data_IF_332521265271
#
_entry.id   IF_332521265271
#
_cell.length_a   1.000
_cell.length_b   1.000
_cell.length_c   1.000
_cell.angle_alpha   90.00
_cell.angle_beta   90.00
_cell.angle_gamma   90.00
#
_symmetry.space_group_name_H-M   'P 1'
#
loop_
_entity.id
_entity.type
_entity.pdbx_description
1 polymer ?
#
# COMPACT_ATOMS: atom_id res chain seq x y z
N UNK A 1 25.63 -11.74 9.88
CA UNK A 1 25.03 -11.47 8.66
C UNK A 1 23.84 -10.76 7.83
N UNK A 2 23.06 -10.72 7.96
CA UNK A 2 22.39 -9.20 7.94
C UNK A 2 22.44 -8.25 7.09
N UNK A 3 23.52 -7.31 8.63
CA UNK A 3 24.05 -5.96 8.24
C UNK A 3 25.08 -6.01 7.01
N UNK A 4 25.59 -7.24 7.12
CA UNK A 4 26.39 -7.28 5.53
C UNK A 4 25.99 -7.28 4.04
N UNK A 5 25.07 -8.08 4.08
CA UNK A 5 23.55 -8.12 3.27
C UNK A 5 23.30 -6.87 2.56
N UNK A 6 22.71 -6.02 3.48
CA UNK A 6 22.56 -5.00 3.78
C UNK A 6 23.53 -4.00 3.11
N UNK A 7 24.59 -3.63 3.53
CA UNK A 7 25.25 -2.96 2.70
C UNK A 7 26.05 -3.41 1.75
N UNK A 8 26.01 -4.80 1.49
CA UNK A 8 26.38 -5.13 -0.17
C UNK A 8 25.49 -5.15 -1.23
N UNK A 9 24.73 -5.20 -1.39
CA UNK A 9 23.09 -5.64 -2.18
C UNK A 9 23.47 -3.90 -3.19
N UNK A 10 23.71 -4.17 -4.86
CA UNK A 10 23.79 -2.90 -5.52
C UNK A 10 22.54 -1.92 -5.22
N UNK A 11 21.54 -2.70 -4.87
CA UNK A 11 20.17 -1.79 -4.69
C UNK A 11 19.57 -1.06 -3.52
N UNK A 12 18.83 -0.30 -3.55
CA UNK A 12 18.66 0.45 -2.20
C UNK A 12 17.55 -0.18 -1.71
N UNK A 13 17.82 0.40 -0.42
CA UNK A 13 17.16 -0.10 0.72
C UNK A 13 15.56 0.60 1.28
N UNK A 14 14.36 0.06 0.98
CA UNK A 14 12.95 0.60 1.41
C UNK A 14 13.31 0.15 3.14
N UNK A 15 12.66 1.62 3.58
CA UNK A 15 12.00 1.43 4.87
C UNK A 15 11.14 1.50 5.01
N UNK A 16 10.26 0.34 5.82
CA UNK A 16 8.60 0.67 6.56
C UNK A 16 8.89 0.99 7.93
N UNK A 17 8.12 2.19 8.40
CA UNK A 17 7.75 1.84 9.89
C UNK A 17 6.36 1.82 9.92
N UNK A 18 5.78 1.58 11.92
CA UNK A 18 4.50 1.44 11.95
C UNK A 18 4.18 1.74 13.15
N UNK A 19 3.84 2.55 14.09
CA UNK A 19 3.57 2.65 15.57
C UNK A 19 2.49 1.74 16.12
N UNK A 20 3.13 1.49 17.14
CA UNK A 20 1.28 0.24 17.75
C UNK A 20 1.57 1.02 18.87
N UNK A 21 0.50 1.05 19.81
CA UNK A 21 -0.15 1.24 20.92
C UNK A 21 -0.63 -0.40 21.36
N UNK A 22 0.16 -0.77 22.52
CA UNK A 22 -0.05 -1.75 23.42
C UNK A 22 -1.03 -1.62 24.20
N UNK A 23 -1.10 -2.69 25.11
CA UNK A 23 -2.69 -2.77 25.64
C UNK A 23 -2.30 -2.28 27.10
N UNK A 24 -1.01 -2.59 27.44
CA UNK A 24 -0.41 -1.85 28.69
C UNK A 24 0.04 -0.56 28.43
N UNK A 25 -0.45 0.26 28.08
CA UNK A 25 -0.19 1.60 27.58
C UNK A 25 1.44 2.04 27.11
N UNK A 26 1.54 1.18 26.21
CA UNK A 26 3.20 1.30 25.67
C UNK A 26 3.25 1.76 24.42
N UNK A 27 3.80 2.72 23.66
CA UNK A 27 3.75 3.07 22.15
C UNK A 27 5.45 1.78 21.68
N UNK A 28 4.90 1.36 20.68
CA UNK A 28 6.12 0.68 19.85
C UNK A 28 6.46 1.22 18.41
N UNK A 29 7.96 1.24 18.38
CA UNK A 29 7.82 1.51 16.66
C UNK A 29 8.14 0.69 16.15
N UNK A 30 7.66 -0.49 15.10
CA UNK A 30 8.38 -1.38 13.98
C UNK A 30 9.28 -1.01 13.15
N UNK A 31 10.48 -0.43 12.83
CA UNK A 31 11.29 -0.45 11.71
C UNK A 31 11.88 -1.97 11.04
N UNK A 32 11.50 -1.92 9.84
CA UNK A 32 11.60 -3.16 8.54
C UNK A 32 11.93 -2.11 7.50
N UNK A 33 12.65 -3.33 7.08
CA UNK A 33 13.44 -3.12 5.51
C UNK A 33 13.74 -3.68 4.51
N UNK A 34 13.04 -3.65 3.09
CA UNK A 34 12.99 -4.13 2.13
C UNK A 34 14.17 -4.19 1.42
N UNK A 35 14.23 -5.20 0.76
CA UNK A 35 15.63 -5.04 0.02
C UNK A 35 15.70 -6.31 -1.19
N UNK A 36 16.96 -6.44 -2.23
CA UNK A 36 16.54 -7.39 -3.20
C UNK A 36 18.02 -8.44 -2.48
N UNK A 37 18.12 -9.39 -2.10
CA UNK A 37 19.16 -9.99 -2.18
C UNK A 37 19.71 -10.80 -3.36
N UNK A 38 21.55 -9.82 -4.00
CA UNK A 38 21.97 -10.31 -4.70
C UNK A 38 22.18 -11.83 -5.49
N UNK A 39 22.03 -13.01 -3.65
CA UNK A 39 22.45 -13.75 -4.42
C UNK A 39 21.23 -15.01 -4.92
N UNK A 40 20.53 -14.75 -3.91
CA UNK A 40 18.82 -15.03 -4.38
C UNK A 40 18.19 -15.03 -5.61
N UNK A 41 18.39 -13.52 -5.61
CA UNK A 41 17.27 -12.35 -6.79
C UNK A 41 15.72 -12.98 -6.18
N UNK A 42 16.05 -12.67 -5.29
CA UNK A 42 14.58 -12.10 -4.41
C UNK A 42 14.60 -11.09 -3.62
N UNK A 43 13.18 -10.06 -3.38
CA UNK A 43 12.76 -9.25 -2.50
C UNK A 43 12.83 -10.18 -0.78
N UNK A 44 13.43 -9.92 -0.28
CA UNK A 44 13.37 -9.83 1.44
C UNK A 44 13.20 -8.99 1.85
N UNK A 45 12.73 -9.26 3.20
CA UNK A 45 12.33 -8.52 4.27
C UNK A 45 12.87 -8.42 5.49
N UNK A 46 13.61 -8.17 6.43
CA UNK A 46 13.51 -8.01 7.96
C UNK A 46 13.24 -6.76 8.64
N UNK A 47 13.05 -7.09 10.15
CA UNK A 47 13.26 -6.40 11.30
C UNK A 47 14.34 -5.56 11.06
N UNK A 48 14.41 -4.88 11.77
CA UNK A 48 15.75 -3.69 12.21
C UNK A 48 15.51 -3.78 13.46
N UNK A 49 14.58 -3.00 13.97
CA UNK A 49 14.17 -2.59 15.26
C UNK A 49 12.28 -2.33 15.63
N UNK A 50 12.80 -3.43 17.09
CA UNK A 50 11.55 -2.68 17.61
C UNK A 50 11.24 -2.15 18.75
N UNK A 51 10.95 -1.11 18.98
CA UNK A 51 11.63 -0.40 19.76
C UNK A 51 10.57 0.12 20.86
N UNK A 52 10.51 0.17 22.22
CA UNK A 52 9.82 1.29 22.90
C UNK A 52 9.69 2.55 22.64
N UNK A 53 8.79 3.53 22.57
CA UNK A 53 8.72 4.99 22.34
C UNK A 53 8.62 5.51 23.62
N UNK A 54 10.18 6.07 23.93
CA UNK A 54 10.30 6.27 25.55
C UNK A 54 9.16 7.01 26.17
N UNK A 55 8.24 7.91 25.45
CA UNK A 55 7.31 9.12 25.88
C UNK A 55 7.92 9.95 26.88
N UNK A 56 9.15 10.12 26.60
CA UNK A 56 10.25 11.40 27.27
C UNK A 56 9.52 12.49 26.79
N UNK A 57 8.64 12.88 26.51
CA UNK A 57 8.38 14.23 26.15
C UNK A 57 6.98 14.32 26.76
N UNK A 58 6.15 13.21 27.09
CA UNK A 58 5.38 13.25 27.60
C UNK A 58 4.40 11.84 27.35
N UNK A 59 2.92 11.56 27.73
CA UNK A 59 2.23 10.06 27.53
C UNK A 59 2.08 10.71 26.21
N UNK A 60 2.29 9.60 25.59
CA UNK A 60 1.30 9.44 24.08
C UNK A 60 2.05 10.20 23.01
N UNK A 61 3.58 10.86 22.99
CA UNK A 61 4.23 10.84 21.70
C UNK A 61 4.62 10.39 20.84
N UNK A 62 3.53 9.88 19.92
CA UNK A 62 3.56 9.31 18.43
C UNK A 62 4.42 10.04 17.50
N UNK A 63 4.97 11.19 17.73
CA UNK A 63 5.03 12.08 16.94
C UNK A 63 6.70 11.82 16.16
N UNK A 64 6.57 12.75 15.01
CA UNK A 64 7.52 12.14 13.92
C UNK A 64 9.29 12.53 14.56
N UNK A 65 9.05 13.60 15.84
CA UNK A 65 10.46 13.51 16.25
C UNK A 65 11.13 12.51 17.35
N UNK A 66 10.10 11.80 17.68
CA UNK A 66 10.45 10.52 18.87
C UNK A 66 10.57 9.13 18.07
N UNK A 67 9.59 9.23 16.96
CA UNK A 67 10.40 8.24 15.82
C UNK A 67 11.48 8.33 14.93
N UNK A 68 11.88 9.20 14.42
CA UNK A 68 13.47 10.11 14.26
C UNK A 68 14.02 9.64 14.91
N UNK A 69 14.19 9.41 16.27
CA UNK A 69 15.36 9.38 17.27
C UNK A 69 15.92 7.99 17.04
N UNK A 70 14.87 7.22 17.00
CA UNK A 70 15.11 5.66 17.12
C UNK A 70 15.57 5.05 16.16
N UNK A 71 14.69 5.78 14.26
CA UNK A 71 15.18 5.32 13.42
C UNK A 71 16.73 5.94 13.28
N UNK A 72 16.96 6.86 13.28
CA UNK A 72 18.95 7.91 13.30
C UNK A 72 19.76 6.42 13.75
N UNK A 73 19.05 5.88 14.87
CA UNK A 73 20.00 4.62 15.54
C UNK A 73 20.10 3.51 14.50
N UNK A 74 18.92 3.53 14.53
CA UNK A 74 18.72 2.32 13.39
C UNK A 74 19.98 2.30 12.18
N UNK A 75 19.63 3.36 11.64
CA UNK A 75 20.19 3.60 10.19
C UNK A 75 22.33 3.75 10.71
N UNK A 76 22.74 4.26 11.66
CA UNK A 76 23.83 4.41 12.26
C UNK A 76 24.44 3.09 12.52
N UNK A 77 24.23 2.29 13.06
CA UNK A 77 24.15 0.96 13.60
C UNK A 77 24.36 0.09 12.31
N UNK A 78 23.05 -0.02 11.34
CA UNK A 78 23.02 -0.98 10.29
C UNK A 78 24.24 -0.49 8.96
N UNK A 79 24.48 0.93 9.82
CA UNK A 79 25.42 1.93 8.78
C UNK A 79 24.73 1.50 7.43
N UNK A 80 23.61 2.36 6.71
CA UNK A 80 23.20 1.95 5.49
C UNK A 80 22.23 2.72 5.42
N UNK A 81 22.59 4.26 5.81
CA UNK A 81 22.05 5.60 5.43
C UNK A 81 22.14 5.73 3.93
N UNK A 82 23.43 5.50 3.06
CA UNK A 82 23.53 5.71 2.03
C UNK A 82 23.34 4.94 1.27
N UNK A 83 22.31 4.31 1.51
CA UNK A 83 21.47 3.45 0.59
C UNK A 83 19.54 3.36 0.61
N UNK A 84 19.20 4.39 1.68
CA UNK A 84 18.08 4.53 1.89
C UNK A 84 17.15 5.15 0.43
N UNK A 85 16.62 4.21 0.12
CA UNK A 85 15.67 4.63 -1.16
C UNK A 85 14.27 5.36 -0.95
N UNK A 86 13.31 4.51 -0.14
CA UNK A 86 12.11 4.68 -0.26
C UNK A 86 11.67 5.20 1.75
N UNK A 87 11.11 5.58 1.72
CA UNK A 87 10.79 5.43 3.26
C UNK A 87 8.55 5.39 3.02
N UNK A 88 8.00 4.22 3.86
CA UNK A 88 6.49 3.75 3.58
C UNK A 88 6.18 3.93 4.83
N UNK A 89 5.29 4.92 5.32
CA UNK A 89 4.25 4.79 6.33
C UNK A 89 3.00 4.67 6.54
N UNK A 90 2.45 4.74 7.67
CA UNK A 90 1.13 4.99 7.17
C UNK A 90 0.64 6.54 6.88
N UNK A 91 -0.53 6.67 6.91
CA UNK A 91 -0.99 8.45 5.98
C UNK A 91 -0.95 9.16 7.63
N UNK A 92 -0.23 8.99 8.85
CA UNK A 92 0.07 10.34 9.61
C UNK A 92 0.61 11.49 9.29
N UNK A 93 0.32 12.56 10.03
CA UNK A 93 1.38 13.60 9.50
C UNK A 93 2.72 13.34 10.07
N UNK A 94 2.79 12.94 11.15
CA UNK A 94 4.13 12.25 12.29
C UNK A 94 5.09 11.62 11.12
N UNK A 95 4.82 11.17 9.97
CA UNK A 95 5.49 10.03 9.07
C UNK A 95 6.05 10.98 7.87
N UNK A 96 5.44 12.48 7.66
CA UNK A 96 6.08 13.43 6.67
C UNK A 96 7.08 14.27 7.27
N UNK A 97 6.67 14.38 9.07
CA UNK A 97 7.61 15.23 9.65
C UNK A 97 8.92 14.35 10.15
N UNK A 98 8.73 13.02 10.36
CA UNK A 98 10.10 11.89 10.01
C UNK A 98 10.67 11.72 8.65
N UNK A 99 10.20 11.56 7.75
CA UNK A 99 10.39 12.19 6.19
C UNK A 99 11.43 13.27 6.27
N UNK A 100 11.17 14.29 6.59
CA UNK A 100 11.48 16.02 6.51
C UNK A 100 13.23 15.50 7.74
N UNK A 101 12.81 14.81 8.94
CA UNK A 101 14.27 14.59 9.80
C UNK A 101 14.88 14.10 8.79
N UNK A 102 14.64 13.08 8.28
CA UNK A 102 15.47 11.87 7.66
C UNK A 102 16.23 12.59 6.42
N UNK A 103 15.44 13.49 5.81
CA UNK A 103 15.73 14.37 4.43
C UNK A 103 17.12 14.90 5.08
N UNK A 104 16.83 15.74 6.23
CA UNK A 104 17.97 16.64 6.97
C UNK A 104 19.27 16.03 6.97
N UNK A 105 19.08 14.67 7.71
CA UNK A 105 20.07 13.92 8.14
C UNK A 105 20.93 13.53 6.66
N UNK A 106 20.05 13.12 5.95
CA UNK A 106 20.80 12.61 4.60
C UNK A 106 21.51 13.53 4.03
N UNK A 107 20.72 14.71 3.79
CA UNK A 107 21.54 16.08 3.36
C UNK A 107 22.45 16.55 4.16
N UNK A 108 22.77 15.97 5.29
CA UNK A 108 24.26 16.51 6.20
C UNK A 108 25.16 15.56 5.66
N UNK A 109 25.05 14.42 5.17
CA UNK A 109 25.77 13.66 5.50
C UNK A 109 26.10 13.50 3.99
N UNK A 110 26.06 14.52 2.67
CA UNK A 110 25.96 14.61 1.52
C UNK A 110 25.00 13.58 0.12
N UNK A 111 24.15 13.31 1.05
CA UNK A 111 23.11 12.45 0.00
C UNK A 111 21.67 13.24 -0.33
N UNK A 112 21.89 13.37 -1.17
CA UNK A 112 20.41 13.83 -1.97
C UNK A 112 19.27 13.04 -1.61
N UNK A 113 18.32 13.28 -0.76
CA UNK A 113 17.58 12.54 -0.39
C UNK A 113 16.13 13.36 -0.21
N UNK A 114 15.22 13.84 -1.33
CA UNK A 114 13.86 14.81 -0.99
C UNK A 114 12.36 13.95 -0.32
N UNK A 115 12.63 14.78 0.76
CA UNK A 115 10.90 14.53 1.74
C UNK A 115 9.81 13.76 0.73
N UNK A 116 9.47 14.75 0.27
CA UNK A 116 7.86 14.31 -0.22
C UNK A 116 8.25 13.31 -1.53
N UNK A 117 9.34 13.52 -2.32
CA UNK A 117 9.21 12.53 -3.58
C UNK A 117 9.76 11.28 -3.25
N UNK A 118 10.82 10.81 -1.72
CA UNK A 118 10.81 9.61 -1.63
C UNK A 118 10.04 9.11 -0.68
N UNK A 119 8.60 9.48 -0.26
CA UNK A 119 7.62 9.45 0.21
C UNK A 119 6.56 8.47 -0.01
N UNK A 120 6.33 7.31 0.90
CA UNK A 120 5.11 6.45 0.11
C UNK A 120 4.09 5.79 0.97
N UNK A 121 3.19 6.53 0.20
CA UNK A 121 1.52 6.56 1.19
C UNK A 121 1.19 4.92 1.37
N UNK A 122 0.91 4.58 2.41
CA UNK A 122 0.48 3.22 2.61
C UNK A 122 -0.52 2.81 2.29
N UNK A 123 -1.07 1.74 1.21
CA UNK A 123 -2.16 1.72 -0.18
C UNK A 123 -3.30 0.88 0.91
N UNK A 124 -2.97 0.00 2.18
CA UNK A 124 -4.10 -0.39 2.76
C UNK A 124 -4.55 0.11 3.86
N UNK A 125 -3.59 1.32 4.17
CA UNK A 125 -4.39 2.56 4.77
C UNK A 125 -5.15 3.58 3.72
N UNK A 126 -4.99 3.89 3.08
CA UNK A 126 -6.14 4.48 2.01
C UNK A 126 -7.36 3.52 2.04
N UNK A 127 -6.75 2.44 1.24
CA UNK A 127 -7.76 1.53 1.35
C UNK A 127 -9.34 1.38 2.53
N UNK A 128 -8.06 0.91 3.25
CA UNK A 128 -9.50 1.15 4.79
C UNK A 128 -9.92 2.37 5.05
N UNK A 129 -9.44 3.09 5.20
CA UNK A 129 -9.72 4.92 5.06
C UNK A 129 -11.70 4.99 4.19
N UNK A 130 -10.72 5.11 3.35
CA UNK A 130 -12.22 4.84 2.24
C UNK A 130 -13.05 4.23 2.61
N UNK A 131 -12.97 2.76 2.85
CA UNK A 131 -14.14 1.70 3.48
C UNK A 131 -14.95 2.21 4.73
N UNK A 132 -13.97 3.01 5.44
CA UNK A 132 -14.30 3.84 7.15
C UNK A 132 -15.53 5.05 6.47
N UNK A 133 -14.89 5.71 5.51
CA UNK A 133 -15.89 6.82 5.28
C UNK A 133 -17.21 6.61 4.23
N UNK A 134 -16.96 5.49 3.66
CA UNK A 134 -17.89 4.50 3.02
C UNK A 134 -19.13 4.03 4.68
N UNK A 135 -18.83 3.32 5.39
CA UNK A 135 -19.29 2.75 6.48
C UNK A 135 -19.67 3.56 7.08
N UNK A 136 -19.15 4.76 7.62
CA UNK A 136 -19.37 5.60 8.68
C UNK A 136 -19.84 7.38 8.32
N UNK A 137 -19.62 7.45 7.24
CA UNK A 137 -19.91 8.74 7.11
C UNK A 137 -21.73 9.28 5.99
N UNK A 138 -21.91 9.97 6.87
CA UNK A 138 -23.29 10.37 6.44
C UNK A 138 -23.41 11.22 5.11
N UNK A 139 -22.19 12.17 4.67
CA UNK A 139 -22.59 12.76 3.48
C UNK A 139 -21.07 12.85 2.58
N UNK A 140 -21.06 13.82 1.45
CA UNK A 140 -19.80 13.90 1.19
C UNK A 140 -19.17 15.05 1.35
N UNK A 141 -20.14 15.81 1.92
CA UNK A 141 -19.45 17.42 2.67
C UNK A 141 -18.97 17.06 4.35
N UNK A 142 -19.86 16.03 5.14
CA UNK A 142 -18.87 15.39 5.92
C UNK A 142 -17.30 15.18 5.82
N UNK A 143 -17.68 13.73 4.66
CA UNK A 143 -16.70 13.70 4.17
C UNK A 143 -15.09 14.69 4.08
N UNK A 144 -15.68 16.22 3.61
CA UNK A 144 -14.81 16.95 2.83
C UNK A 144 -14.46 17.41 4.23
N UNK A 145 -15.51 18.11 4.67
CA UNK A 145 -15.12 19.10 5.91
C UNK A 145 -14.31 18.33 7.16
N UNK A 146 -14.14 16.73 7.08
CA UNK A 146 -13.31 15.80 8.05
C UNK A 146 -12.11 16.43 7.14
N UNK A 147 -11.54 15.98 6.24
CA UNK A 147 -10.57 16.19 5.41
C UNK A 147 -9.83 17.45 5.54
N UNK A 148 -10.31 18.47 5.58
CA UNK A 148 -10.03 19.91 5.59
C UNK A 148 -9.68 20.28 6.63
N UNK A 149 -10.38 19.79 7.88
CA UNK A 149 -9.58 20.08 9.17
C UNK A 149 -8.47 19.10 9.60
N UNK A 150 -8.30 18.26 8.79
CA UNK A 150 -7.21 17.60 8.68
C UNK A 150 -5.69 18.41 8.33
N UNK A 151 -6.29 18.98 7.05
CA UNK A 151 -5.30 19.99 6.62
C UNK A 151 -4.78 21.03 7.33
N UNK A 152 -5.88 21.60 7.95
CA UNK A 152 -5.84 23.21 8.70
C UNK A 152 -4.98 23.33 9.76
N UNK A 153 -4.97 21.64 10.64
CA UNK A 153 -4.51 21.34 11.87
C UNK A 153 -3.07 20.79 11.29
N UNK A 154 -2.20 21.71 11.37
CA UNK A 154 -0.18 21.25 11.71
C UNK A 154 -0.24 19.96 12.65
N UNK A 155 -0.09 18.68 12.41
CA UNK A 155 0.68 17.64 12.66
C UNK A 155 -0.40 16.51 12.91
N UNK A 156 -1.94 16.82 12.87
CA UNK A 156 -2.69 15.73 13.43
C UNK A 156 -3.72 14.82 12.17
N UNK A 157 -3.65 13.48 11.73
CA UNK A 157 -3.82 12.58 11.21
C UNK A 157 -5.65 12.34 10.74
N UNK A 158 -5.96 12.49 9.36
CA UNK A 158 -7.04 11.97 8.98
C UNK A 158 -7.02 10.17 9.50
N UNK A 159 -6.19 9.01 9.27
CA UNK A 159 -6.50 7.96 10.50
C UNK A 159 -6.88 8.18 11.81
N UNK A 160 -5.96 8.53 12.80
CA UNK A 160 -6.53 8.99 14.17
C UNK A 160 -7.51 9.61 14.42
N UNK A 161 -8.12 10.70 13.76
CA UNK A 161 -8.80 11.74 14.38
C UNK A 161 -10.24 11.36 13.71
N UNK A 162 -10.18 10.72 12.15
CA UNK A 162 -11.34 9.91 11.59
C UNK A 162 -12.07 8.66 12.34
N UNK A 163 -11.03 7.62 12.98
CA UNK A 163 -11.71 6.63 14.08
C UNK A 163 -11.98 7.48 15.50
N UNK A 164 -11.51 8.78 15.84
CA UNK A 164 -11.66 8.76 17.45
C UNK A 164 -13.06 9.63 17.19
N UNK A 165 -13.39 10.25 16.02
CA UNK A 165 -14.36 11.33 15.41
C UNK A 165 -15.84 10.46 15.43
N UNK A 166 -15.65 9.36 14.76
CA UNK A 166 -16.26 7.91 14.84
C UNK A 166 -16.58 7.56 15.87
N UNK A 167 -15.62 7.20 16.90
CA UNK A 167 -15.81 6.18 18.19
C UNK A 167 -17.24 6.67 19.27
N UNK A 168 -17.46 8.05 19.22
CA UNK A 168 -18.43 8.64 20.06
C UNK A 168 -20.13 8.29 19.20
N UNK A 169 -19.97 8.40 17.72
CA UNK A 169 -20.90 7.25 17.00
C UNK A 169 -21.14 6.05 17.31
N UNK A 170 -20.15 5.61 17.77
CA UNK A 170 -20.17 3.97 17.64
C UNK A 170 -20.82 3.64 18.78
N UNK A 171 -20.03 4.67 19.83
CA UNK A 171 -20.35 4.57 22.13
C UNK A 171 -22.50 5.01 21.57
N UNK A 172 -23.10 5.10 20.81
CA UNK A 172 -24.39 5.91 20.37
C UNK A 172 -25.47 4.74 19.71
N UNK A 173 -24.65 3.22 20.16
CA UNK A 173 -25.31 2.12 19.75
C UNK A 173 -25.48 1.71 17.87
N UNK A 174 -24.64 0.18 17.57
CA UNK A 174 -24.14 -0.10 16.67
C UNK A 174 -25.27 0.21 15.93
N UNK A 175 -26.76 -0.36 16.08
CA UNK A 175 -27.90 0.31 14.85
C UNK A 175 -27.94 1.31 14.28
N UNK A 176 -27.29 2.20 14.34
CA UNK A 176 -27.03 2.93 13.41
C UNK A 176 -26.41 2.95 12.67
N UNK A 177 -25.64 1.71 12.01
CA UNK A 177 -24.94 1.12 11.36
C UNK A 177 -25.92 1.21 10.15
N UNK A 178 -27.67 1.25 10.30
CA UNK A 178 -28.50 0.47 9.38
C UNK A 178 -28.41 -1.05 9.52
N UNK A 179 -28.23 -1.62 8.55
CA UNK A 179 -28.51 -3.32 8.04
C UNK A 179 -27.10 -4.17 8.88
N UNK A 180 -26.06 -3.13 9.06
CA UNK A 180 -24.71 -3.98 9.35
C UNK A 180 -24.53 -3.87 10.62
N UNK A 181 -24.98 -2.71 11.08
CA UNK A 181 -24.78 -2.96 12.77
C UNK A 181 -26.27 -3.70 13.69
N UNK A 182 -27.49 -3.94 12.80
CA UNK A 182 -27.91 -5.33 13.24
C UNK A 182 -27.48 -6.55 12.90
N UNK A 183 -26.43 -6.99 11.98
CA UNK A 183 -25.60 -7.94 11.65
C UNK A 183 -24.41 -8.37 12.65
N UNK A 184 -24.07 -7.19 13.21
CA UNK A 184 -23.08 -7.30 14.48
C UNK A 184 -23.79 -7.38 15.63
N UNK A 185 -24.66 -7.22 15.67
CA UNK A 185 -25.90 -7.55 17.21
C UNK A 185 -26.08 -8.91 16.76
N UNK A 186 -26.70 -9.57 15.61
CA UNK A 186 -27.40 -10.50 15.62
C UNK A 186 -25.88 -11.88 16.23
N UNK A 187 -24.86 -11.23 15.54
CA UNK A 187 -23.52 -11.74 15.84
C UNK A 187 -23.01 -12.26 17.12
N UNK A 188 -22.89 -11.36 18.18
CA UNK A 188 -22.48 -10.98 19.42
C UNK A 188 -23.40 -11.67 19.84
N UNK A 189 -25.14 -11.45 19.79
CA UNK A 189 -26.13 -12.16 20.85
C UNK A 189 -25.93 -13.82 20.55
N UNK A 190 -25.40 -14.52 19.32
CA UNK A 190 -25.18 -15.60 19.19
C UNK A 190 -23.97 -16.37 19.80
N UNK A 191 -22.65 -15.38 19.87
CA UNK A 191 -21.55 -15.70 20.35
C UNK A 191 -21.55 -15.58 22.43
N UNK A 192 -22.05 -15.02 23.02
CA UNK A 192 -22.61 -14.76 24.33
C UNK A 192 -23.15 -15.57 24.97
N UNK A 193 -23.18 -16.73 24.46
CA UNK A 193 -23.66 -18.40 25.20
C UNK A 193 -23.42 -19.13 23.73
N UNK A 194 -22.78 -20.15 24.43
CA UNK A 194 -21.74 -21.47 23.82
C UNK A 194 -23.27 -22.23 23.68
N UNK A 195 -24.22 -22.23 24.29
CA UNK A 195 -25.05 -22.94 23.15
C UNK A 195 -25.50 -22.71 21.96
N UNK A 196 -25.95 -21.57 22.13
CA UNK A 196 -26.56 -20.30 21.15
C UNK A 196 -25.27 -20.86 19.61
N UNK A 197 -24.24 -20.54 19.93
CA UNK A 197 -23.06 -20.79 19.15
C UNK A 197 -22.29 -21.96 18.86
N UNK A 198 -22.69 -22.98 19.64
CA UNK A 198 -22.74 -24.70 18.71
C UNK A 198 -24.17 -24.85 18.19
N UNK A 199 -24.98 -24.38 18.61
CA UNK A 199 -26.68 -24.51 17.73
C UNK A 199 -26.21 -24.35 16.13
N UNK A 200 -26.04 -22.64 15.91
CA UNK A 200 -26.02 -22.38 14.83
C UNK A 200 -24.81 -23.15 14.43
N UNK A 201 -23.80 -23.05 14.73
CA UNK A 201 -22.44 -23.40 14.36
C UNK A 201 -22.57 -24.99 13.27
N UNK A 202 -23.84 -25.85 14.45
CA UNK A 202 -24.05 -27.36 13.69
C UNK A 202 -24.78 -27.16 12.91
N UNK A 203 -25.66 -26.14 12.18
CA UNK A 203 -26.76 -25.96 11.36
C UNK A 203 -26.83 -25.79 10.30
N UNK A 204 -25.37 -24.68 10.46
CA UNK A 204 -25.14 -24.00 9.02
C UNK A 204 -23.77 -24.32 8.52
N UNK A 205 -23.18 -24.94 9.90
CA UNK A 205 -21.70 -25.46 9.04
C UNK A 205 -20.47 -24.67 9.21
N UNK A 206 -20.37 -23.36 9.65
CA UNK A 206 -19.62 -22.53 10.54
C UNK A 206 -20.52 -21.42 11.07
N UNK A 207 -19.36 -20.93 11.88
CA UNK A 207 -19.83 -19.30 12.22
C UNK A 207 -20.06 -17.97 11.48
N UNK A 208 -20.57 -17.20 12.04
CA UNK A 208 -20.74 -15.58 11.00
C UNK A 208 -19.58 -15.10 11.27
N UNK A 209 -18.86 -15.19 12.22
CA UNK A 209 -17.69 -14.30 12.11
C UNK A 209 -17.54 -13.50 13.35
N UNK A 210 -16.72 -12.96 13.65
CA UNK A 210 -16.76 -11.12 13.91
C UNK A 210 -16.30 -10.01 13.31
N UNK A 211 -16.18 -8.75 13.75
CA UNK A 211 -15.65 -7.84 12.86
C UNK A 211 -15.35 -7.43 14.17
N UNK A 212 -14.33 -6.21 13.75
CA UNK A 212 -12.89 -5.42 14.24
C UNK A 212 -13.29 -4.54 13.72
N UNK A 213 -13.30 -3.33 15.58
CA UNK A 213 -13.42 -2.20 15.13
C UNK A 213 -12.63 -1.25 14.20
N UNK A 214 -11.31 -1.56 14.51
CA UNK A 214 -9.72 -1.10 13.63
C UNK A 214 -9.51 -1.85 12.15
N UNK A 215 -10.39 -3.00 12.08
CA UNK A 215 -9.82 -3.61 10.54
C UNK A 215 -11.17 -3.91 9.56
N UNK A 216 -11.58 -3.15 8.72
CA UNK A 216 -12.68 -3.11 7.96
C UNK A 216 -12.33 -4.79 7.27
N UNK A 217 -11.87 -5.49 7.25
CA UNK A 217 -11.73 -6.42 6.55
C UNK A 217 -12.28 -7.37 7.19
N UNK A 218 -12.69 -7.51 8.45
CA UNK A 218 -13.56 -8.10 9.58
C UNK A 218 -14.86 -8.04 9.24
N UNK A 219 -15.37 -6.88 9.30
CA UNK A 219 -16.76 -6.20 8.93
C UNK A 219 -17.16 -7.08 6.94
N UNK A 220 -16.48 -6.77 6.33
CA UNK A 220 -16.83 -7.69 4.93
C UNK A 220 -16.89 -8.85 5.16
N UNK A 221 -16.10 -9.63 5.63
CA UNK A 221 -15.81 -11.24 6.04
C UNK A 221 -17.66 -11.58 6.83
N UNK A 222 -17.58 -10.89 7.88
CA UNK A 222 -18.89 -10.80 8.78
C UNK A 222 -20.16 -10.97 7.61
N UNK A 223 -19.79 -9.63 7.21
CA UNK A 223 -21.23 -9.32 5.83
C UNK A 223 -21.54 -10.57 5.09
N UNK A 224 -20.43 -10.66 4.34
CA UNK A 224 -20.09 -11.88 2.99
C UNK A 224 -20.09 -13.18 3.49
N UNK A 225 -20.10 -13.61 4.73
CA UNK A 225 -20.54 -14.99 5.67
C UNK A 225 -22.27 -14.98 5.93
N UNK A 226 -22.67 -13.59 6.44
CA UNK A 226 -23.82 -13.83 6.70
C UNK A 226 -25.04 -13.69 5.25
N UNK A 227 -24.57 -12.89 4.67
CA UNK A 227 -24.91 -13.48 2.98
C UNK A 227 -25.34 -14.45 2.39
N UNK A 228 -24.06 -15.47 3.03
CA UNK A 228 -23.75 -16.98 2.68
C UNK A 228 -24.70 -18.32 3.29
N UNK A 229 -24.98 -17.48 4.25
CA UNK A 229 -25.56 -17.67 5.38
C UNK A 229 -27.13 -17.92 5.48
N UNK A 230 -27.86 -17.43 4.83
CA UNK A 230 -29.02 -15.88 4.73
C UNK A 230 -29.94 -17.00 5.54
N UNK A 231 -30.46 -17.91 4.41
CA UNK A 231 -31.48 -18.98 5.32
C UNK A 231 -31.49 -19.37 7.14
N UNK A 232 -29.89 -19.51 7.61
CA UNK A 232 -30.04 -19.95 8.61
C UNK A 232 -29.82 -19.06 9.66
N UNK A 233 -29.68 -17.74 9.07
CA UNK A 233 -29.18 -16.48 10.04
C UNK A 233 -31.22 -16.05 9.99
N UNK A 234 -32.29 -16.03 9.08
CA UNK A 234 -32.99 -16.30 8.99
C UNK A 234 -33.76 -16.73 9.79
N UNK A 235 -33.48 -18.30 9.75
CA UNK A 235 -34.03 -19.31 10.97
C UNK A 235 -33.75 -18.81 12.46
N UNK A 236 -32.20 -18.59 12.57
CA UNK A 236 -31.93 -17.74 14.13
C UNK A 236 -32.43 -16.70 14.51
N UNK A 237 -32.66 -15.34 13.66
CA UNK A 237 -33.30 -14.35 14.16
C UNK A 237 -35.15 -14.89 14.42
N UNK A 238 -35.64 -15.90 13.36
CA UNK A 238 -37.08 -16.38 13.85
C UNK A 238 -37.22 -17.07 15.27
N UNK A 239 -35.80 -17.87 15.58
CA UNK A 239 -36.06 -18.37 17.05
C UNK A 239 -35.56 -17.71 18.12
N UNK A 240 -34.97 -16.51 18.12
CA UNK A 240 -34.64 -15.70 19.06
C UNK A 240 -35.13 -14.67 18.88
N UNK A 241 -36.58 -14.47 18.73
CA UNK A 241 -36.98 -13.31 17.88
C UNK A 241 -37.50 -11.91 19.28
N UNK A 242 -37.53 -12.72 20.35
CA UNK A 242 -37.80 -11.85 21.56
C UNK A 242 -36.54 -10.82 22.06
N UNK A 243 -35.50 -12.07 21.50
CA UNK A 243 -34.11 -11.10 22.11
C UNK A 243 -33.34 -10.30 20.88
N UNK A 244 -33.91 -10.50 19.74
CA UNK A 244 -33.69 -9.79 18.42
C UNK A 244 -34.24 -9.00 17.96
N UNK A 245 -35.57 -8.72 18.42
CA UNK A 245 -36.86 -7.82 17.79
C UNK A 245 -36.36 -6.75 17.32
N UNK A 246 -35.56 -6.09 18.18
CA UNK A 246 -34.73 -4.46 17.29
C UNK A 246 -33.98 -4.72 16.08
N UNK A 247 -32.92 -6.01 16.34
CA UNK A 247 -32.15 -6.34 15.04
C UNK A 247 -32.76 -7.34 14.25
N UNK A 248 -33.61 -7.22 14.00
CA UNK A 248 -34.60 -8.21 12.63
C UNK A 248 -34.15 -7.31 11.46
N UNK A 249 -33.89 -8.20 10.18
CA UNK A 249 -32.67 -8.45 8.93
C UNK A 249 -34.68 -8.57 8.24
N UNK A 250 -35.21 -7.27 7.63
CA UNK A 250 -36.02 -7.33 7.04
C UNK A 250 -35.66 -7.59 5.12
N UNK A 251 -36.64 -7.39 4.24
CA UNK A 251 -36.59 -8.30 3.09
C UNK A 251 -35.54 -7.62 2.62
N UNK A 252 -35.82 -5.91 2.69
CA UNK A 252 -34.96 -4.53 1.83
C UNK A 252 -33.66 -4.33 2.39
N UNK A 253 -33.61 -4.59 4.34
CA UNK A 253 -32.35 -4.94 4.67
C UNK A 253 -31.37 -5.80 4.04
N UNK A 254 -32.19 -6.85 4.17
CA UNK A 254 -31.33 -8.18 3.37
C UNK A 254 -30.80 -7.74 1.93
N UNK A 255 -31.45 -7.12 1.42
CA UNK A 255 -31.17 -6.43 -0.17
C UNK A 255 -29.72 -5.51 -0.06
N UNK A 256 -30.22 -4.71 0.95
CA UNK A 256 -29.46 -3.63 1.49
C UNK A 256 -28.18 -4.27 1.86
N UNK A 257 -28.00 -4.81 2.45
CA UNK A 257 -26.70 -5.78 2.76
C UNK A 257 -26.08 -6.49 1.64
N UNK A 258 -26.80 -6.48 0.92
CA UNK A 258 -26.21 -7.41 -1.04
C UNK A 258 -25.41 -5.95 -1.50
N UNK A 259 -26.21 -4.89 -1.34
CA UNK A 259 -25.51 -3.87 -2.37
C UNK A 259 -24.32 -3.17 -1.78
N UNK A 260 -24.72 -3.37 -0.62
CA UNK A 260 -22.95 -2.81 0.32
C UNK A 260 -21.87 -4.10 0.09
N UNK A 261 -22.29 -5.27 -0.12
CA UNK A 261 -21.13 -6.04 -0.02
C UNK A 261 -20.98 -5.95 -1.61
N UNK A 262 -21.22 -5.82 -2.37
CA UNK A 262 -21.05 -5.91 -3.84
C UNK A 262 -20.16 -4.91 -4.19
N UNK A 263 -20.13 -3.19 -3.64
CA UNK A 263 -19.80 -2.12 -3.14
C UNK A 263 -18.61 -2.69 -2.83
N UNK A 264 -18.35 -3.34 -1.40
CA UNK A 264 -16.88 -3.51 -0.77
C UNK A 264 -16.15 -4.34 -1.82
N UNK A 265 -16.69 -5.61 -2.34
CA UNK A 265 -16.34 -6.56 -2.64
C UNK A 265 -14.49 -5.90 -3.61
N UNK A 266 -14.89 -5.49 -4.67
CA UNK A 266 -13.23 -4.78 -5.42
C UNK A 266 -12.51 -4.39 -4.23
N UNK A 267 -12.23 -3.72 -3.22
CA UNK A 267 -11.76 -3.31 -1.82
C UNK A 267 -11.15 -4.20 -1.45
N UNK A 268 -11.82 -5.62 -1.34
CA UNK A 268 -11.80 -6.34 -0.46
C UNK A 268 -10.72 -7.38 -1.38
N UNK A 269 -10.81 -7.25 -2.33
CA UNK A 269 -10.26 -8.18 -3.53
C UNK A 269 -8.51 -7.26 -3.59
N UNK A 270 -8.21 -5.91 -3.34
CA UNK A 270 -7.56 -5.28 -3.84
C UNK A 270 -6.48 -5.14 -2.43
N UNK A 271 -7.31 -5.06 -1.10
CA UNK A 271 -6.09 -5.61 -0.06
C UNK A 271 -6.27 -7.20 -0.16
N UNK A 272 -6.32 -7.70 0.13
CA UNK A 272 -5.57 -9.32 -0.23
C UNK A 272 -4.47 -9.47 -1.33
N UNK A 273 -5.42 -8.50 -2.77
CA UNK A 273 -4.18 -8.52 -3.85
C UNK A 273 -2.21 -7.75 -3.06
N UNK A 274 -2.15 -6.53 -1.68
CA UNK A 274 -1.88 -5.71 -1.26
C UNK A 274 -0.84 -6.00 -0.68
N UNK A 275 -1.85 -6.63 0.51
CA UNK A 275 -1.25 -7.23 1.58
C UNK A 275 -0.77 -8.81 1.88
N UNK A 276 1.06 -8.62 1.63
CA UNK A 276 1.45 -9.66 1.70
C UNK A 276 2.92 -9.41 1.23
N UNK A 277 4.33 -10.24 1.76
CA UNK A 277 5.42 -10.19 2.28
C UNK A 277 5.80 -9.84 0.25
N UNK A 278 5.14 -10.10 -0.55
CA UNK A 278 5.79 -9.97 -1.76
C UNK A 278 5.05 -8.68 -2.59
N UNK A 279 3.82 -8.57 -1.67
CA UNK A 279 3.34 -7.02 -2.42
C UNK A 279 4.24 -5.72 -2.75
N UNK A 280 4.58 -5.07 -3.81
CA UNK A 280 5.15 -4.27 -4.57
C UNK A 280 4.65 -3.08 -5.24
N UNK A 281 5.52 -1.64 -4.79
CA UNK A 281 4.51 -0.85 -5.66
C UNK A 281 3.87 -0.68 -7.07
N UNK A 282 3.83 -1.90 -7.91
CA UNK A 282 3.87 -1.86 -8.95
C UNK A 282 2.13 -2.19 -9.01
N UNK A 283 1.85 -2.61 -7.82
CA UNK A 283 0.28 -2.95 -7.38
C UNK A 283 -0.77 -1.76 -7.23
N UNK A 284 -0.11 -0.84 -6.06
CA UNK A 284 -0.74 0.24 -6.10
C UNK A 284 -1.82 1.58 -7.05
N UNK A 285 -0.83 1.67 -7.69
CA UNK A 285 -2.00 2.66 -8.84
C UNK A 285 -2.61 2.22 -9.45
N UNK A 286 -2.25 0.52 -10.03
CA UNK A 286 -3.56 -0.11 -10.83
C UNK A 286 -4.31 -0.22 -10.34
N UNK A 287 -4.23 -0.68 -8.76
CA UNK A 287 -5.61 -1.25 -7.96
C UNK A 287 -6.68 0.07 -7.89
N UNK A 288 -5.50 1.15 -7.43
CA UNK A 288 -6.62 2.50 -7.15
C UNK A 288 -7.12 3.31 -9.14
N UNK A 289 -6.54 2.85 -9.89
CA UNK A 289 -7.50 2.95 -11.08
C UNK A 289 -8.29 1.68 -11.24
N UNK A 290 -8.93 0.75 -10.68
CA UNK A 290 -9.76 -0.24 -10.60
C UNK A 290 -11.12 0.72 -9.84
N UNK A 291 -10.06 0.56 -8.70
CA UNK A 291 -11.00 1.64 -7.20
C UNK A 291 -11.56 2.81 -8.16
N UNK A 292 -11.10 3.79 -8.89
CA UNK A 292 -11.47 4.67 -9.65
C UNK A 292 -12.60 4.41 -10.62
N UNK A 293 -12.66 3.85 -11.30
CA UNK A 293 -13.24 2.96 -12.52
C UNK A 293 -14.78 2.42 -11.46
N UNK A 294 -14.52 1.84 -10.87
CA UNK A 294 -15.68 1.01 -9.34
C UNK A 294 -16.25 2.42 -8.52
N UNK A 295 -15.97 3.52 -8.46
CA UNK A 295 -16.57 4.40 -8.11
C UNK A 295 -17.38 5.12 -9.42
N UNK A 296 -16.54 4.97 -10.31
CA UNK A 296 -17.60 5.62 -11.39
C UNK A 296 -18.76 5.26 -11.56
N UNK A 297 -18.63 3.77 -11.49
CA UNK A 297 -19.91 2.86 -12.35
C UNK A 297 -20.63 2.27 -11.06
N UNK A 298 -20.25 2.74 -9.91
CA UNK A 298 -21.09 2.77 -8.95
C UNK A 298 -21.89 3.78 -8.78
N UNK A 299 -21.59 5.23 -8.91
CA UNK A 299 -22.29 6.02 -8.81
C UNK A 299 -23.05 6.65 -9.88
N UNK A 300 -22.96 6.01 -10.82
CA UNK A 300 -24.10 5.48 -12.26
C UNK A 300 -25.00 4.66 -11.64
N UNK A 301 -24.68 3.35 -11.11
CA UNK A 301 -25.82 2.79 -11.05
C UNK A 301 -26.84 3.24 -9.93
N UNK A 302 -26.20 3.44 -8.38
CA UNK A 302 -26.89 3.63 -7.72
C UNK A 302 -27.56 5.11 -7.66
N UNK A 303 -27.73 5.65 -8.66
CA UNK A 303 -28.17 7.00 -9.37
C UNK A 303 -30.33 7.44 -8.55
N UNK A 304 -30.68 6.24 -8.14
CA UNK A 304 -31.79 6.24 -7.69
C UNK A 304 -31.93 5.58 -5.53
N UNK A 305 -30.55 5.71 -5.60
CA UNK A 305 -30.36 5.51 -4.03
C UNK A 305 -29.43 6.46 -3.40
N UNK A 306 -30.47 7.27 -2.87
CA UNK A 306 -29.81 8.49 -2.55
C UNK A 306 -28.86 8.30 -1.04
N UNK A 307 -28.84 7.23 -0.47
CA UNK A 307 -28.72 6.86 1.18
C UNK A 307 -27.04 6.42 0.31
N UNK A 308 -27.09 5.29 -0.40
CA UNK A 308 -26.00 4.65 -0.64
C UNK A 308 -24.73 5.42 -1.88
N UNK A 309 -25.62 6.28 -2.40
CA UNK A 309 -24.49 7.24 -3.47
C UNK A 309 -23.90 8.35 -2.28
N UNK A 310 -24.79 8.41 -1.41
CA UNK A 310 -23.94 9.36 -0.50
C UNK A 310 -22.80 9.32 0.27
N UNK A 311 -23.06 7.71 0.42
CA UNK A 311 -21.65 6.70 1.08
C UNK A 311 -20.39 6.66 0.26
N UNK A 312 -21.07 6.31 -1.32
CA UNK A 312 -19.82 5.95 -1.80
C UNK A 312 -19.22 7.51 -2.26
N UNK A 313 -20.27 8.77 -2.84
CA UNK A 313 -19.31 9.70 -2.67
C UNK A 313 -18.68 10.28 -1.41
N UNK A 314 -18.86 9.90 0.08
CA UNK A 314 -17.95 10.16 0.58
C UNK A 314 -16.49 9.04 0.89
N UNK A 315 -16.90 8.05 0.36
CA UNK A 315 -15.65 7.06 0.22
C UNK A 315 -15.07 7.88 -1.48
N UNK A 316 -15.72 7.78 -1.94
CA UNK A 316 -14.35 8.67 -3.10
C UNK A 316 -13.87 9.56 -3.02
N UNK A 317 -14.66 10.52 -2.15
CA UNK A 317 -13.66 11.69 -1.52
C UNK A 317 -12.38 12.06 -0.78
N UNK A 318 -12.74 10.53 0.21
CA UNK A 318 -11.89 10.30 0.83
C UNK A 318 -10.48 9.59 0.18
N UNK A 319 -10.99 8.70 -0.92
CA UNK A 319 -10.21 8.52 -1.97
C UNK A 319 -9.41 8.62 -2.62
N UNK A 320 -9.59 9.95 -3.38
CA UNK A 320 -9.49 11.13 -4.50
C UNK A 320 -8.33 11.23 -4.08
N UNK A 321 -8.23 12.17 -2.48
CA UNK A 321 -7.04 13.20 -2.08
C UNK A 321 -5.67 12.15 -1.99
N UNK A 322 -5.94 10.35 -1.37
CA UNK A 322 -4.59 9.96 -1.48
C UNK A 322 -4.75 9.52 -2.55
N UNK A 323 -5.49 9.46 -4.01
CA UNK A 323 -4.89 9.42 -5.17
C UNK A 323 -4.52 10.21 -5.53
N UNK A 324 -4.79 11.53 -5.37
CA UNK A 324 -3.94 12.78 -5.82
C UNK A 324 -2.71 12.84 -4.98
N UNK A 325 -2.42 12.37 -4.08
CA UNK A 325 -0.63 12.51 -3.31
C UNK A 325 0.37 11.89 -4.08
N UNK A 326 -0.60 10.34 -5.06
CA UNK A 326 0.36 9.90 -5.31
C UNK A 326 0.90 10.36 -6.16
N UNK A 327 1.01 11.95 -6.80
CA UNK A 327 1.59 12.66 -7.94
C UNK A 327 2.57 13.00 -7.26
N UNK A 328 2.94 13.26 -5.90
CA UNK A 328 4.23 13.96 -5.20
C UNK A 328 5.41 13.00 -5.03
N UNK A 329 4.98 12.01 -5.68
CA UNK A 329 6.21 10.38 -5.55
C UNK A 329 6.35 10.69 -7.13
N UNK A 330 7.72 10.15 -8.02
CA UNK A 330 7.83 9.69 -9.30
C UNK A 330 7.62 8.66 -9.34
N UNK A 331 7.84 8.21 -8.02
CA UNK A 331 7.83 6.12 -8.00
C UNK A 331 6.75 5.08 -8.20
N UNK A 332 5.39 5.92 -7.86
CA UNK A 332 4.12 5.19 -8.43
C UNK A 332 4.13 5.89 -10.34
N UNK A 333 4.70 6.43 -10.41
CA UNK A 333 4.07 6.70 -11.94
C UNK A 333 5.46 5.41 -12.61
N UNK A 334 6.83 5.70 -12.39
CA UNK A 334 7.29 4.56 -12.51
C UNK A 334 7.32 3.21 -12.56
N UNK A 335 6.46 2.76 -11.31
CA UNK A 335 6.47 1.66 -11.26
C UNK A 335 5.18 1.25 -12.38
N UNK A 336 4.38 1.73 -12.91
CA UNK A 336 3.89 1.34 -13.66
C UNK A 336 4.34 1.57 -15.32
N UNK A 337 5.52 2.28 -15.63
CA UNK A 337 6.08 2.80 -16.70
C UNK A 337 7.20 1.58 -16.70
N UNK A 338 7.95 1.21 -15.58
CA UNK A 338 8.86 0.17 -15.52
C UNK A 338 8.40 -1.02 -15.73
N UNK A 339 6.65 -1.52 -15.41
CA UNK A 339 5.83 -2.79 -15.50
C UNK A 339 6.03 -3.15 -17.37
N UNK A 340 6.42 -4.58 -17.39
CA UNK A 340 6.64 -4.65 -18.91
C UNK A 340 5.74 -4.92 -19.66
N UNK A 341 4.64 -4.93 -19.20
CA UNK A 341 2.61 -4.99 -19.39
C UNK A 341 2.21 -4.17 -19.39
N UNK A 342 2.65 -3.16 -19.03
CA UNK A 342 1.97 -1.81 -19.08
C UNK A 342 2.34 -0.75 -19.99
N UNK A 343 3.51 -0.42 -19.15
CA UNK A 343 4.75 0.59 -20.12
C UNK A 343 3.96 1.84 -19.94
N UNK A 344 3.98 2.70 -20.80
CA UNK A 344 3.65 4.28 -21.10
C UNK A 344 1.73 3.86 -21.81
N UNK A 345 1.72 3.24 -22.31
CA UNK A 345 0.68 2.79 -23.33
C UNK A 345 -0.94 2.31 -21.99
N UNK A 346 -0.01 1.74 -20.70
CA UNK A 346 -1.23 1.70 -19.61
C UNK A 346 -1.71 3.28 -19.43
N UNK A 347 -0.20 4.33 -19.28
CA UNK A 347 -0.80 6.08 -18.93
C UNK A 347 -1.63 6.54 -20.23
N UNK A 348 -1.47 6.04 -21.26
CA UNK A 348 -2.32 6.91 -22.81
C UNK A 348 -3.47 6.45 -22.87
N UNK A 349 -3.72 5.13 -22.34
CA UNK A 349 -4.41 4.16 -22.91
C UNK A 349 -6.12 4.93 -21.32
N UNK A 350 -5.49 4.44 -20.08
CA UNK A 350 -6.34 4.68 -19.21
C UNK A 350 -6.58 6.05 -18.19
N UNK A 351 -5.83 7.08 -18.74
CA UNK A 351 -5.71 8.16 -17.80
C UNK A 351 -6.05 9.27 -18.93
N UNK A 352 -6.35 10.40 -18.09
CA UNK A 352 -6.79 11.53 -18.66
C UNK A 352 -5.49 12.14 -19.63
N UNK A 353 -5.61 12.57 -20.74
CA UNK A 353 -4.51 13.23 -21.64
C UNK A 353 -3.90 14.54 -20.75
N UNK A 354 -4.40 15.27 -19.80
CA UNK A 354 -4.06 15.92 -18.81
C UNK A 354 -2.85 15.77 -17.72
N UNK A 355 -3.21 14.31 -17.70
CA UNK A 355 -2.26 13.70 -16.66
C UNK A 355 -0.96 13.54 -17.36
N UNK A 356 -0.88 13.06 -18.36
CA UNK A 356 0.14 12.27 -19.43
C UNK A 356 1.72 12.75 -19.07
N UNK A 357 1.28 14.60 -19.70
CA UNK A 357 2.52 15.05 -19.59
C UNK A 357 3.69 15.31 -18.02
N UNK A 358 2.73 15.51 -17.14
CA UNK A 358 3.56 15.90 -15.93
C UNK A 358 4.09 14.38 -15.57
N UNK A 359 3.20 13.32 -15.47
CA UNK A 359 3.43 12.02 -14.70
C UNK A 359 5.20 11.01 -15.60
N UNK A 360 5.12 11.39 -17.00
CA UNK A 360 5.99 11.08 -18.05
C UNK A 360 7.07 11.75 -17.62
N UNK A 361 7.04 13.51 -17.35
CA UNK A 361 8.43 14.09 -17.18
C UNK A 361 8.61 14.25 -15.54
N UNK A 362 8.17 13.54 -15.07
CA UNK A 362 8.20 13.26 -13.24
C UNK A 362 9.30 12.34 -12.92
N UNK A 363 9.10 11.46 -14.32
CA UNK A 363 9.94 9.38 -14.28
C UNK A 363 10.90 9.63 -14.94
N UNK A 364 10.77 10.99 -15.97
CA UNK A 364 11.88 11.07 -16.80
C UNK A 364 13.20 11.41 -16.38
N UNK A 365 12.60 12.84 -15.25
CA UNK A 365 13.32 13.24 -14.36
C UNK A 365 14.27 12.80 -13.75
N UNK A 366 13.22 11.91 -12.63
CA UNK A 366 14.06 10.78 -11.82
C UNK A 366 15.02 9.80 -12.16
N UNK A 367 14.89 9.39 -13.44
CA UNK A 367 15.72 8.78 -14.16
C UNK A 367 16.91 8.94 -14.45
N UNK A 368 17.17 11.01 -15.13
CA UNK A 368 17.97 11.54 -15.19
C UNK A 368 18.88 11.68 -14.41
N UNK A 369 17.88 12.16 -13.21
CA UNK A 369 18.79 12.57 -11.50
C UNK A 369 19.40 11.86 -10.96
N UNK A 370 19.42 10.33 -11.02
CA UNK A 370 19.62 9.18 -10.28
C UNK A 370 20.43 8.00 -10.76
N UNK A 371 20.09 7.93 -12.12
CA UNK A 371 20.42 6.11 -12.53
C UNK A 371 20.74 6.51 -14.27
N UNK A 372 20.70 7.62 -14.74
CA UNK A 372 21.19 8.02 -16.10
C UNK A 372 22.74 7.96 -16.34
N UNK A 373 23.42 8.63 -15.45
CA UNK A 373 25.25 8.53 -15.22
C UNK A 373 25.35 7.33 -14.34
N UNK A 374 24.83 6.24 -13.77
CA UNK A 374 25.52 5.42 -13.02
C UNK A 374 26.42 4.81 -14.06
N UNK A 375 27.61 4.19 -13.14
CA UNK A 375 29.04 3.68 -13.76
C UNK A 375 28.28 2.30 -14.62
N UNK A 376 28.48 1.51 -15.19
CA UNK A 376 28.25 0.43 -15.59
C UNK A 376 29.53 -0.56 -15.12
N UNK A 377 29.13 -1.38 -14.70
CA UNK A 377 30.06 -2.94 -14.05
C UNK A 377 30.34 -3.04 -15.65
N UNK A 378 31.84 -2.70 -15.41
CA UNK A 378 33.18 -3.20 -16.47
C UNK A 378 32.81 -4.91 -16.14
N UNK A 379 32.23 -5.41 -16.75
CA UNK A 379 32.18 -6.84 -16.89
C UNK A 379 31.62 -7.04 -18.48
N UNK A 380 32.14 -6.10 -19.48
CA UNK A 380 32.45 -6.46 -20.56
C UNK A 380 33.61 -7.55 -19.94
N UNK A 381 33.43 -9.15 -20.76
CA UNK A 381 35.43 -9.90 -20.87
C UNK A 381 35.44 -8.85 -21.94
N UNK A 382 36.56 -7.92 -21.36
CA UNK A 382 37.66 -7.68 -22.89
C UNK A 382 37.68 -9.35 -23.21
N UNK A 383 36.73 -9.32 -24.53
CA UNK A 383 36.97 -9.75 -25.82
C UNK A 383 38.05 -8.75 -25.81
N UNK A 384 39.42 -9.21 -25.50
CA UNK A 384 40.64 -8.72 -26.54
C UNK A 384 40.10 -9.05 -27.81
N UNK A 385 39.90 -7.50 -28.54
CA UNK A 385 39.84 -6.61 -29.71
C UNK A 385 41.69 -6.44 -29.37
N UNK A 386 42.08 -7.53 -29.52
CA UNK A 386 43.50 -7.64 -30.32
C UNK A 386 42.71 -6.86 -31.36
N UNK A 387 43.35 -5.43 -31.49
CA UNK A 387 42.92 -4.46 -32.24
C UNK A 387 43.61 -5.23 -33.60
N UNK A 388 42.82 -6.09 -34.35
CA UNK A 388 42.94 -6.42 -35.88
C UNK A 388 42.01 -5.17 -36.64
N UNK A 389 43.45 -5.12 -37.58
CA UNK A 389 43.08 -4.03 -38.10
C UNK A 389 41.99 -4.80 -38.74
N UNK A 390 41.60 -3.97 -39.00
CA UNK A 390 39.90 -4.15 -40.20
C UNK A 390 40.28 -4.65 -41.63
N UNK A 391 40.05 -5.56 -42.13
CA UNK A 391 40.51 -4.91 -43.39
C UNK A 391 39.13 -4.95 -44.56
N UNK A 392 39.33 -4.86 -45.89
CA UNK A 392 38.66 -3.80 -46.22
C UNK A 392 37.46 -4.84 -47.06
N UNK A 393 37.41 -6.22 -46.53
CA UNK A 393 36.11 -7.23 -46.58
C UNK A 393 35.31 -7.16 -45.25
N UNK A 394 35.55 -6.96 -43.93
CA UNK A 394 35.44 -6.10 -42.71
C UNK A 394 34.65 -5.19 -42.36
N UNK A 395 35.37 -4.23 -43.73
CA UNK A 395 34.06 -3.11 -43.48
C UNK A 395 33.44 -2.97 -44.65
N UNK A 396 33.31 -3.49 -45.51
CA UNK A 396 32.36 -3.67 -46.27
C UNK A 396 30.94 -5.07 -46.14
N UNK A 397 31.28 -5.95 -45.01
CA UNK A 397 30.27 -6.61 -44.23
C UNK A 397 29.72 -5.59 -42.86
N UNK A 398 30.54 -4.52 -42.59
CA UNK A 398 29.76 -4.12 -41.07
C UNK A 398 29.37 -3.03 -42.16
N UNK A 399 29.01 -2.70 -43.83
CA UNK A 399 28.33 -2.02 -44.21
C UNK A 399 26.97 -2.20 -44.48
N UNK A 400 27.24 -3.34 -44.81
CA UNK A 400 26.14 -4.38 -45.33
C UNK A 400 25.54 -5.52 -44.57
N UNK A 401 26.16 -5.28 -42.98
CA UNK A 401 25.03 -5.55 -42.16
C UNK A 401 23.99 -4.32 -41.80
N UNK A 402 22.72 -5.58 -41.74
CA UNK A 402 21.81 -4.66 -41.27
C UNK A 402 21.93 -4.45 -39.84
N UNK A 403 22.73 -4.18 -39.08
CA UNK A 403 22.22 -3.78 -37.73
C UNK A 403 22.13 -2.45 -37.30
N UNK A 404 20.52 -2.20 -37.17
CA UNK A 404 19.87 -0.74 -37.28
C UNK A 404 20.62 -0.25 -36.44
N UNK A 405 20.94 0.70 -37.06
CA UNK A 405 21.65 2.28 -36.20
C UNK A 405 21.14 2.78 -35.31
N UNK A 406 19.77 2.19 -34.67
CA UNK A 406 18.74 3.17 -33.92
C UNK A 406 19.01 2.83 -32.59
N UNK A 407 19.14 1.47 -32.14
CA UNK A 407 19.05 1.16 -30.58
C UNK A 407 20.62 1.37 -29.68
N UNK A 408 21.34 1.46 -30.44
CA UNK A 408 22.60 1.89 -29.58
C UNK A 408 22.66 3.15 -29.07
N UNK A 409 22.13 3.83 -29.80
CA UNK A 409 22.17 5.42 -29.53
C UNK A 409 21.26 5.66 -28.84
N UNK A 410 20.03 5.21 -28.35
CA UNK A 410 18.92 5.62 -27.63
C UNK A 410 19.42 5.19 -26.44
N UNK A 411 18.90 6.52 -25.23
CA UNK A 411 18.54 5.95 -24.36
C UNK A 411 17.63 5.15 -23.73
N UNK A 412 18.34 4.26 -22.52
CA UNK A 412 17.85 3.19 -22.33
C UNK A 412 16.26 3.20 -22.02
N UNK A 413 16.33 4.72 -21.49
CA UNK A 413 14.31 4.61 -20.52
C UNK A 413 13.97 4.79 -22.23
N UNK A 414 14.43 5.89 -22.78
CA UNK A 414 13.58 6.03 -24.09
C UNK A 414 13.14 4.46 -24.84
N UNK A 415 14.43 3.58 -25.17
CA UNK A 415 13.99 2.56 -25.78
C UNK A 415 13.25 1.35 -24.87
N UNK A 416 13.18 1.17 -23.58
CA UNK A 416 12.32 0.55 -22.80
C UNK A 416 10.69 0.86 -23.44
N UNK A 417 10.90 2.45 -22.88
CA UNK A 417 9.46 2.91 -22.46
C UNK A 417 8.22 3.33 -23.97
N UNK A 418 9.28 3.23 -25.08
CA UNK A 418 8.74 3.20 -26.17
C UNK A 418 7.94 1.91 -26.53
N UNK A 419 8.70 0.73 -26.55
CA UNK A 419 8.25 -0.68 -26.63
C UNK A 419 6.67 -1.36 -27.15
N UNK A 420 5.70 -1.66 -27.27
CA UNK A 420 4.90 -2.29 -26.92
C UNK A 420 4.31 -3.32 -25.28
N UNK A 421 3.48 -2.89 -24.70
CA UNK A 421 3.49 -4.32 -23.56
C UNK A 421 3.47 -5.41 -23.86
N UNK A 422 3.99 -5.92 -23.33
CA UNK A 422 4.24 -7.30 -23.31
C UNK A 422 3.98 -8.75 -22.37
N UNK A 423 3.08 -9.95 -22.43
CA UNK A 423 3.16 -10.60 -21.75
C UNK A 423 4.19 -11.02 -20.75
N UNK A 424 3.87 -11.26 -19.29
CA UNK A 424 5.04 -12.06 -18.34
C UNK A 424 4.75 -12.91 -17.92
N UNK A 425 5.48 -14.00 -17.45
CA UNK A 425 5.22 -15.65 -16.83
C UNK A 425 5.02 -14.88 -15.46
N UNK A 426 6.11 -14.00 -14.48
CA UNK A 426 6.57 -13.56 -13.30
C UNK A 426 6.13 -12.42 -13.29
N UNK A 427 6.53 -11.62 -12.00
CA UNK A 427 6.72 -10.50 -11.17
C UNK A 427 7.48 -9.41 -12.09
N UNK A 428 7.28 -8.53 -12.24
CA UNK A 428 8.22 -7.38 -12.74
C UNK A 428 8.96 -7.51 -12.05
N UNK A 429 9.13 -7.38 -11.13
CA UNK A 429 10.59 -7.49 -10.24
C UNK A 429 11.35 -8.88 -10.51
N UNK A 430 10.70 -9.76 -10.92
CA UNK A 430 11.23 -10.87 -11.36
C UNK A 430 11.83 -10.55 -12.41
N UNK A 431 10.82 -10.39 -13.29
CA UNK A 431 11.69 -10.22 -14.86
C UNK A 431 12.81 -9.02 -15.21
N UNK A 432 12.48 -7.69 -14.44
CA UNK A 432 14.46 -7.14 -14.36
C UNK A 432 15.13 -8.02 -13.64
N UNK A 433 15.28 -8.87 -12.74
CA UNK A 433 15.82 -9.71 -12.15
C UNK A 433 16.55 -11.33 -12.94
N UNK A 434 16.45 -10.59 -14.24
CA UNK A 434 16.98 -11.78 -15.65
C UNK A 434 17.88 -11.59 -15.79
N UNK A 435 19.06 -11.75 -16.17
CA UNK A 435 20.90 -11.66 -16.77
C UNK A 435 19.96 -10.59 -18.14
N UNK A 436 19.44 -11.39 -19.13
CA UNK A 436 19.21 -10.70 -19.96
C UNK A 436 18.74 -9.47 -19.97
N UNK A 437 17.74 -8.79 -19.09
CA UNK A 437 17.85 -7.43 -19.16
C UNK A 437 18.21 -6.68 -18.49
N UNK A 438 19.21 -7.17 -17.56
CA UNK A 438 20.49 -6.78 -16.65
C UNK A 438 21.50 -5.99 -17.74
N UNK A 439 21.71 -7.56 -18.77
CA UNK A 439 22.41 -6.58 -19.78
C UNK A 439 22.02 -6.10 -20.78
N UNK A 440 20.60 -5.86 -21.47
CA UNK A 440 20.12 -5.47 -22.25
C UNK A 440 19.76 -3.40 -21.62
N UNK A 441 19.47 -3.38 -20.29
CA UNK A 441 19.25 -2.50 -19.42
C UNK A 441 20.22 -2.39 -18.79
N UNK A 442 21.48 -2.25 -18.57
CA UNK A 442 22.23 -2.01 -17.49
C UNK A 442 21.85 -1.05 -16.30
N UNK A 443 21.51 0.86 -16.53
CA UNK A 443 21.36 1.22 -15.60
C UNK A 443 20.07 1.51 -15.75
N UNK A 444 18.84 1.18 -16.32
CA UNK A 444 17.62 1.24 -15.72
C UNK A 444 16.91 0.16 -15.67
N UNK A 445 17.65 -1.31 -15.66
CA UNK A 445 17.30 -2.26 -14.96
C UNK A 445 17.28 -2.00 -13.19
N UNK A 446 18.30 -0.79 -13.29
CA UNK A 446 18.81 -0.60 -11.69
C UNK A 446 17.73 -0.15 -10.93
N UNK A 447 17.11 1.38 -12.27
CA UNK A 447 16.11 1.93 -11.54
C UNK A 447 14.57 0.81 -11.41
N UNK A 448 14.15 0.17 -12.05
CA UNK A 448 13.20 -1.09 -12.29
C UNK A 448 13.45 -1.53 -10.94
N UNK A 449 14.70 -2.02 -10.14
CA UNK A 449 14.00 -3.23 -9.44
C UNK A 449 14.42 -2.09 -8.04
N UNK A 450 14.92 -1.04 -7.77
CA UNK A 450 14.93 0.01 -6.80
C UNK A 450 13.27 0.66 -6.92
N UNK A 451 12.56 0.55 -7.87
CA UNK A 451 11.28 1.39 -8.17
C UNK A 451 10.29 0.14 -7.83
N UNK A 452 10.30 -1.28 -8.03
CA UNK A 452 9.66 -2.43 -7.85
C UNK A 452 9.72 -3.63 -7.10
N UNK A 453 10.61 -2.55 -6.03
CA UNK A 453 11.03 -3.42 -4.45
C UNK A 453 10.04 -2.67 -3.26
N UNK A 454 10.44 -1.57 -3.78
CA UNK A 454 9.07 -0.61 -2.89
C UNK A 454 8.09 -1.57 -2.19
N UNK A 455 7.75 -1.30 -0.97
CA UNK A 455 6.75 -2.31 -0.17
C UNK A 455 5.59 -0.90 -0.13
N UNK A 456 4.65 -1.62 -1.09
CA UNK A 456 2.85 -0.95 -1.38
C UNK A 456 2.52 -0.71 0.31
N UNK A 457 2.93 -0.99 0.96
CA UNK A 457 2.64 -1.02 2.54
C UNK A 457 2.92 -1.32 3.81
N UNK A 458 2.81 -0.81 5.09
CA UNK A 458 3.76 -0.34 5.90
C UNK A 458 3.33 -1.69 7.08
N UNK A 459 2.42 -3.00 6.28
CA UNK A 459 2.31 -3.73 7.08
C UNK A 459 2.85 -5.07 7.41
N UNK A 460 4.18 -5.20 7.13
CA UNK A 460 4.81 -6.50 7.55
C UNK A 460 5.41 -5.82 9.45
N UNK A 461 5.79 -4.39 10.06
CA UNK A 461 5.48 -4.03 11.20
C UNK A 461 4.21 -4.26 12.06
N UNK A 462 2.97 -3.92 11.24
CA UNK A 462 1.98 -4.81 11.86
C UNK A 462 1.89 -6.03 12.15
N UNK A 463 2.53 -7.04 11.38
CA UNK A 463 2.45 -8.19 11.39
C UNK A 463 3.74 -8.65 12.50
N UNK A 464 4.74 -8.00 12.53
CA UNK A 464 4.98 -8.25 13.85
C UNK A 464 4.56 -7.59 15.25
N UNK A 465 3.84 -6.86 15.24
CA UNK A 465 3.06 -6.43 16.41
C UNK A 465 2.29 -7.34 16.71
N UNK A 466 1.68 -8.20 15.44
CA UNK A 466 0.37 -9.34 16.46
C UNK A 466 1.21 -10.59 16.27
N UNK A 467 2.68 -11.00 15.87
CA UNK A 467 3.50 -11.64 16.76
C UNK A 467 3.90 -11.47 17.96
N UNK A 468 4.33 -10.21 18.57
CA UNK A 468 4.87 -9.82 19.58
C UNK A 468 3.81 -9.46 20.85
N UNK A 469 2.96 -9.21 20.41
CA UNK A 469 1.32 -8.85 21.24
C UNK A 469 1.22 -10.84 21.53
N UNK A 470 1.96 -11.45 21.72
CA UNK A 470 1.63 -12.87 22.05
C UNK A 470 2.60 -12.86 23.22
N UNK A 471 3.63 -12.20 23.43
CA UNK A 471 5.07 -12.34 24.05
C UNK A 471 5.16 -11.10 25.49
N UNK A 472 4.35 -9.67 24.68
CA UNK A 472 4.47 -8.72 25.69
C UNK A 472 3.07 -8.85 26.80
N UNK A 473 3.55 -8.93 28.38
CA UNK A 473 2.49 -9.00 29.30
C UNK A 473 1.46 -7.93 29.20
N UNK A 474 0.25 -8.71 29.67
CA UNK A 474 -0.89 -8.16 30.11
C UNK A 474 -0.96 -7.55 31.43
N UNK A 475 0.03 -7.63 32.33
CA UNK A 475 0.51 -7.32 33.51
C UNK A 475 0.11 -5.55 33.60
N UNK A 476 -0.89 -4.43 33.82
CA UNK A 476 -0.88 -3.25 34.62
C UNK A 476 0.58 -3.49 35.43
N UNK A 477 1.27 -2.94 35.42
CA UNK A 477 2.40 -2.74 36.76
C UNK A 477 1.83 -1.55 37.15
#
# INVERSE_FOLDING_TARGET
MLRRKLQSTPWKLHLSADVWSAPNHKAFLGICVKFVDPDTKEALQALLALSELPGLDGPGSHGGAEQWKLLQHVLEDYNIWNKVGFYTGDNHGSNDKLCRLLANYLQEKGVDWEAKTRRIRCHGHIVNLAVQAFLFIDSKEAARAALEHIEDTDESAFGTDFSERIKPQRAQGWRRLGPLGKVHNISIHMRENDYRWNEFKKRAGRSLGLDNDTRWNSWFLLQDTTLNLQSYVEWYQKKYYQDLRDDYLTPDEWSALGETRAFLQPFWKITQLTEGRYATLDRSLFTMDVLHKHYTQAFQKHSGNVTLRSCVAASWAVFDKYYQLTDESPAYGAAIILHPSRRVAHIKKNWPKSWHKPVLNGVRKHWKDYYHELPLPTTTPQLRDEIRRLDEYDLLARELDVVSPSMCELDEYDAFTTQPPIIIDCSPLSWWLREEQQQTYPRLSRMAVDILSIPAMSAEPERVFSGARRTISWDRC
#
